data_IF_883571200320
#
_entry.id   IF_883571200320
#
_cell.length_a   1.000
_cell.length_b   1.000
_cell.length_c   1.000
_cell.angle_alpha   90.00
_cell.angle_beta   90.00
_cell.angle_gamma   90.00
#
_symmetry.space_group_name_H-M   'P 1'
#
loop_
_entity.id
_entity.type
_entity.pdbx_description
1 polymer ?
#
# COMPACT_ATOMS: atom_id res chain seq x y z
N UNK A 1 4.19 -27.21 -9.53
CA UNK A 1 3.51 -26.96 -10.88
C UNK A 1 4.14 -26.94 -12.18
N UNK A 2 2.98 -26.43 -13.34
CA UNK A 2 3.83 -25.83 -14.66
C UNK A 2 4.82 -24.73 -14.60
N UNK A 3 5.40 -24.35 -15.21
CA UNK A 3 5.76 -23.34 -15.09
C UNK A 3 5.00 -21.83 -15.40
N UNK A 4 4.09 -21.89 -16.34
CA UNK A 4 3.54 -21.07 -16.23
C UNK A 4 1.85 -22.28 -16.52
N UNK A 5 0.70 -21.62 -16.21
CA UNK A 5 -0.26 -22.26 -16.77
C UNK A 5 -0.89 -22.32 -17.62
N UNK A 6 -0.69 -20.85 -18.72
CA UNK A 6 -1.37 -20.99 -19.80
C UNK A 6 -0.87 -20.16 -20.70
N UNK A 7 -0.64 -19.89 -21.83
CA UNK A 7 0.00 -19.24 -22.68
C UNK A 7 -0.68 -18.66 -24.01
N UNK A 8 -0.66 -17.64 -24.30
CA UNK A 8 -1.19 -17.29 -25.71
C UNK A 8 0.11 -16.59 -26.44
N UNK A 9 0.36 -17.07 -27.80
CA UNK A 9 1.43 -16.69 -28.31
C UNK A 9 1.06 -16.73 -29.81
N UNK A 10 2.24 -16.42 -30.69
CA UNK A 10 2.00 -16.68 -32.02
C UNK A 10 1.09 -15.99 -33.03
N UNK A 11 0.79 -14.93 -32.41
CA UNK A 11 0.02 -13.79 -32.78
C UNK A 11 -1.63 -14.46 -32.54
N UNK A 12 -1.84 -15.23 -31.50
CA UNK A 12 -3.33 -15.07 -31.27
C UNK A 12 -4.22 -14.29 -30.64
N UNK A 13 -5.12 -14.22 -31.76
CA UNK A 13 -6.31 -12.94 -30.96
C UNK A 13 -7.63 -13.48 -30.77
N UNK A 14 -8.18 -12.44 -30.35
CA UNK A 14 -9.79 -12.64 -30.44
C UNK A 14 -10.22 -14.07 -29.86
N UNK A 15 -9.44 -14.50 -29.16
CA UNK A 15 -9.82 -15.60 -27.93
C UNK A 15 -10.41 -15.33 -26.45
N UNK A 16 -11.43 -15.76 -25.80
CA UNK A 16 -12.08 -15.89 -24.42
C UNK A 16 -11.31 -16.84 -23.93
N UNK A 17 -10.76 -16.45 -22.57
CA UNK A 17 -10.31 -17.23 -21.33
C UNK A 17 -10.96 -16.40 -20.01
N UNK A 18 -12.07 -17.34 -19.90
CA UNK A 18 -12.71 -16.94 -18.73
C UNK A 18 -13.15 -18.11 -18.27
N UNK A 19 -13.77 -18.34 -17.02
CA UNK A 19 -14.20 -19.52 -16.28
C UNK A 19 -13.61 -20.37 -15.60
N UNK A 20 -12.05 -20.26 -15.68
CA UNK A 20 -11.14 -21.38 -15.19
C UNK A 20 -10.52 -20.80 -13.80
N UNK A 21 -10.05 -21.90 -13.50
CA UNK A 21 -9.53 -21.55 -12.07
C UNK A 21 -8.08 -22.36 -12.62
N UNK A 22 -7.34 -21.08 -12.13
CA UNK A 22 -5.76 -21.69 -12.83
C UNK A 22 -4.93 -21.07 -11.79
N UNK A 23 -3.97 -22.50 -10.83
CA UNK A 23 -3.58 -22.08 -10.35
C UNK A 23 -2.57 -23.58 -9.59
N UNK A 24 -1.49 -22.88 -8.42
CA UNK A 24 -0.04 -24.27 -8.53
C UNK A 24 0.89 -24.36 -9.58
N UNK A 25 1.12 -23.32 -10.21
CA UNK A 25 2.53 -22.74 -11.28
C UNK A 25 3.54 -22.52 -10.59
N UNK A 26 4.46 -22.26 -10.95
CA UNK A 26 5.93 -22.22 -10.40
C UNK A 26 6.09 -20.80 -10.91
N UNK A 27 5.34 -20.42 -12.08
CA UNK A 27 5.38 -18.78 -12.63
C UNK A 27 4.04 -18.37 -12.94
N UNK A 28 3.74 -17.96 -13.48
CA UNK A 28 2.81 -16.84 -13.58
C UNK A 28 1.68 -17.80 -14.25
N UNK A 29 0.00 -17.34 -13.90
CA UNK A 29 -0.83 -18.07 -13.96
C UNK A 29 -0.98 -18.01 -15.95
N UNK A 30 -1.41 -17.19 -16.38
CA UNK A 30 -1.56 -16.54 -17.64
C UNK A 30 -0.25 -15.93 -18.25
N UNK A 31 0.14 -16.21 -19.06
CA UNK A 31 1.35 -15.43 -19.81
C UNK A 31 0.92 -14.95 -21.30
N UNK A 32 0.99 -13.78 -22.09
CA UNK A 32 0.62 -13.36 -23.42
C UNK A 32 2.11 -12.90 -24.07
N UNK A 33 2.47 -14.02 -24.86
CA UNK A 33 3.73 -13.38 -25.88
C UNK A 33 3.37 -13.18 -27.02
N UNK A 34 4.87 -12.06 -27.31
CA UNK A 34 4.58 -11.18 -28.70
C UNK A 34 3.97 -10.01 -29.01
N UNK A 35 4.08 -9.25 -29.78
CA UNK A 35 3.37 -8.03 -30.11
C UNK A 35 2.26 -8.37 -30.69
N UNK A 36 2.24 -9.34 -31.73
CA UNK A 36 0.99 -9.54 -32.65
C UNK A 36 -0.30 -10.10 -31.77
N UNK A 37 -0.08 -10.63 -30.46
CA UNK A 37 -0.90 -11.34 -29.51
C UNK A 37 -1.69 -10.41 -28.84
N UNK A 38 -3.00 -10.39 -29.36
CA UNK A 38 -3.66 -9.06 -28.94
C UNK A 38 -5.01 -9.29 -29.38
N UNK A 39 -6.05 -8.71 -28.65
CA UNK A 39 -7.59 -8.94 -28.37
C UNK A 39 -7.88 -10.19 -27.96
N UNK A 40 -7.07 -10.46 -27.16
CA UNK A 40 -7.85 -11.49 -26.04
C UNK A 40 -8.19 -11.67 -24.67
N UNK A 41 -9.46 -11.41 -24.38
CA UNK A 41 -10.15 -11.28 -23.18
C UNK A 41 -10.36 -12.35 -22.22
N UNK A 42 -9.45 -12.30 -21.38
CA UNK A 42 -8.84 -12.94 -20.05
C UNK A 42 -9.31 -12.60 -18.78
N UNK A 43 -10.27 -12.09 -18.51
CA UNK A 43 -11.37 -11.85 -17.14
C UNK A 43 -11.87 -12.66 -17.03
N UNK A 44 -12.28 -12.78 -15.58
CA UNK A 44 -13.31 -13.75 -15.08
C UNK A 44 -12.94 -15.44 -14.94
N UNK A 45 -11.40 -15.02 -14.71
CA UNK A 45 -10.45 -16.21 -14.36
C UNK A 45 -9.98 -16.35 -12.84
N UNK A 46 -10.27 -17.42 -12.04
CA UNK A 46 -9.91 -17.55 -10.76
C UNK A 46 -8.32 -17.90 -10.36
N UNK A 47 -7.49 -16.99 -10.08
CA UNK A 47 -5.82 -17.60 -9.73
C UNK A 47 -5.74 -17.37 -8.54
N UNK A 48 -5.06 -18.16 -8.05
CA UNK A 48 -4.69 -19.06 -6.89
C UNK A 48 -3.42 -19.86 -6.94
N UNK A 49 -2.22 -19.43 -5.86
CA UNK A 49 -0.66 -20.30 -5.40
C UNK A 49 -0.38 -20.18 -6.67
N UNK A 50 -0.32 -19.23 -7.74
CA UNK A 50 0.66 -18.94 -8.94
C UNK A 50 2.13 -18.46 -8.32
N UNK A 51 3.30 -18.81 -8.61
CA UNK A 51 4.78 -18.48 -8.19
C UNK A 51 4.80 -17.00 -8.41
N UNK A 52 4.27 -16.65 -9.65
CA UNK A 52 4.50 -16.02 -10.41
C UNK A 52 2.83 -14.73 -10.65
N UNK A 53 3.21 -13.44 -11.61
CA UNK A 53 2.11 -12.77 -11.97
C UNK A 53 0.60 -13.53 -12.48
N UNK A 54 -0.70 -13.31 -11.89
CA UNK A 54 -1.85 -14.07 -12.20
C UNK A 54 -1.73 -13.73 -13.71
N UNK A 55 -1.56 -12.59 -14.57
CA UNK A 55 -1.62 -12.35 -16.26
C UNK A 55 -0.47 -11.54 -15.72
N UNK A 56 0.60 -12.10 -16.76
CA UNK A 56 1.78 -11.53 -17.50
C UNK A 56 2.16 -11.15 -18.43
N UNK A 57 1.99 -9.90 -18.84
CA UNK A 57 2.27 -9.55 -20.35
C UNK A 57 3.40 -9.43 -21.39
N UNK A 58 3.78 -10.28 -21.10
CA UNK A 58 5.46 -10.75 -21.86
C UNK A 58 6.68 -11.27 -21.20
N UNK A 59 5.72 -12.23 -19.97
CA UNK A 59 6.72 -12.84 -19.43
C UNK A 59 8.04 -12.65 -18.55
N UNK A 60 7.88 -11.26 -18.72
CA UNK A 60 9.29 -10.21 -17.77
C UNK A 60 8.52 -9.57 -16.37
N UNK A 61 7.38 -10.11 -16.11
CA UNK A 61 7.23 -9.70 -14.69
C UNK A 61 6.12 -8.32 -14.97
N UNK A 62 6.25 -7.58 -14.24
CA UNK A 62 4.87 -5.89 -13.67
C UNK A 62 5.09 -5.36 -14.93
N UNK A 63 4.11 -5.08 -16.07
CA UNK A 63 4.28 -3.89 -16.57
C UNK A 63 4.19 -2.44 -16.56
N UNK A 64 4.79 -1.45 -16.80
CA UNK A 64 4.60 -0.12 -15.63
C UNK A 64 3.41 0.27 -16.52
N UNK A 65 2.85 0.95 -15.59
CA UNK A 65 1.65 1.67 -15.81
C UNK A 65 1.85 3.34 -16.17
N UNK A 66 2.28 3.49 -17.47
CA UNK A 66 2.43 5.07 -17.80
C UNK A 66 1.74 5.90 -18.19
N UNK A 67 1.76 7.17 -18.66
CA UNK A 67 0.68 7.98 -19.43
C UNK A 67 0.46 7.41 -21.03
N UNK A 68 -0.85 7.59 -21.22
CA UNK A 68 -1.36 7.24 -22.07
C UNK A 68 -1.59 6.25 -23.22
N UNK A 69 -0.73 5.23 -22.34
CA UNK A 69 -0.72 4.17 -22.80
C UNK A 69 -0.46 3.28 -24.27
N UNK A 70 0.32 4.21 -24.98
CA UNK A 70 1.13 4.55 -26.35
C UNK A 70 1.91 3.22 -26.64
N UNK A 71 1.84 1.79 -25.61
CA UNK A 71 3.09 0.82 -25.48
C UNK A 71 2.99 0.12 -26.76
N UNK A 72 3.59 -0.45 -27.59
CA UNK A 72 3.66 -2.28 -28.15
C UNK A 72 4.16 -2.60 -27.12
N UNK A 73 3.61 -4.20 -27.68
CA UNK A 73 3.65 -5.42 -27.04
C UNK A 73 2.36 -6.46 -27.20
N UNK A 74 2.66 -7.85 -26.08
CA UNK A 74 1.12 -8.09 -26.09
C UNK A 74 0.23 -7.44 -25.49
N UNK A 75 -0.98 -7.69 -25.98
CA UNK A 75 -1.68 -6.91 -25.71
C UNK A 75 -2.22 -5.18 -25.88
N UNK A 76 -0.86 -4.79 -26.37
CA UNK A 76 -0.56 -3.47 -26.46
C UNK A 76 0.36 -2.97 -24.55
N UNK A 77 0.38 -3.74 -24.08
CA UNK A 77 0.91 -4.27 -22.59
C UNK A 77 -0.09 -2.89 -22.17
N UNK A 78 -1.50 -3.52 -22.15
CA UNK A 78 -2.58 -2.40 -21.90
C UNK A 78 -2.44 -2.00 -20.26
N UNK A 79 -2.42 -0.51 -19.66
CA UNK A 79 -2.29 -0.11 -18.29
C UNK A 79 -3.54 -0.74 -17.89
N UNK A 80 -3.33 -1.01 -16.47
CA UNK A 80 -4.28 -1.74 -15.63
C UNK A 80 -4.43 -0.70 -14.79
N UNK A 81 -6.06 -0.63 -14.67
CA UNK A 81 -6.59 0.37 -13.55
C UNK A 81 -5.96 0.47 -12.52
N UNK A 82 -6.33 2.28 -12.10
CA UNK A 82 -5.98 2.31 -10.80
C UNK A 82 -6.97 2.47 -9.81
N UNK A 83 -6.66 1.65 -8.62
CA UNK A 83 -7.90 1.81 -7.70
C UNK A 83 -7.58 3.19 -6.38
N UNK A 84 -7.95 4.45 -6.78
CA UNK A 84 -7.91 5.55 -5.88
C UNK A 84 -8.60 5.65 -4.47
N UNK A 85 -9.30 5.25 -4.79
CA UNK A 85 -10.25 5.35 -3.16
C UNK A 85 -11.19 3.52 -2.91
N UNK A 86 -10.96 3.40 -1.37
CA UNK A 86 -11.80 2.48 -1.28
C UNK A 86 -12.82 3.17 0.52
N UNK A 87 -14.12 3.23 0.37
CA UNK A 87 -14.79 3.77 1.57
C UNK A 87 -15.87 2.62 2.05
N UNK A 88 -15.58 2.06 3.49
CA UNK A 88 -16.64 1.11 3.82
C UNK A 88 -17.39 1.81 4.36
N UNK A 89 -19.33 0.87 4.50
CA UNK A 89 -20.13 0.97 5.23
C UNK A 89 -20.77 -0.43 5.44
N UNK A 90 -19.89 -0.33 6.62
CA UNK A 90 -20.20 -2.18 7.23
C UNK A 90 -19.94 -3.15 6.08
N UNK A 91 -20.50 -3.79 5.52
CA UNK A 91 -19.76 -4.68 4.49
C UNK A 91 -19.95 -4.66 3.48
N UNK A 92 -20.58 -3.39 2.67
CA UNK A 92 -20.51 -2.80 1.61
C UNK A 92 -19.17 -1.75 1.37
N UNK A 93 -18.57 -1.85 0.31
CA UNK A 93 -17.36 -1.16 0.23
C UNK A 93 -18.29 -0.40 -1.32
N UNK A 94 -17.66 1.14 -1.51
CA UNK A 94 -17.56 1.92 -2.59
C UNK A 94 -16.19 2.16 -2.55
N UNK A 95 -15.90 1.67 -4.18
CA UNK A 95 -14.76 1.57 -5.02
C UNK A 95 -14.79 2.75 -5.83
N UNK A 96 -13.83 3.87 -5.80
CA UNK A 96 -13.27 4.47 -6.81
C UNK A 96 -12.10 4.45 -7.96
N UNK A 97 -11.96 4.74 -9.00
CA UNK A 97 -10.66 4.59 -9.07
C UNK A 97 -10.55 4.83 -10.68
N UNK A 98 -9.26 4.87 -11.32
CA UNK A 98 -9.78 5.20 -12.74
C UNK A 98 -8.99 4.20 -13.80
N UNK A 99 -9.37 4.29 -14.74
CA UNK A 99 -8.69 3.21 -16.30
C UNK A 99 -8.56 4.12 -16.96
N UNK A 100 -8.42 3.70 -18.87
CA UNK A 100 -8.82 4.15 -19.67
C UNK A 100 -9.91 4.50 -20.22
N UNK A 101 -10.08 5.63 -20.51
CA UNK A 101 -11.60 6.21 -21.24
C UNK A 101 -12.73 4.90 -22.16
N UNK A 102 -13.70 5.10 -21.43
CA UNK A 102 -14.51 3.50 -21.44
C UNK A 102 -14.13 2.67 -21.60
N UNK A 103 -13.53 1.98 -20.74
CA UNK A 103 -12.87 0.55 -20.58
C UNK A 103 -13.48 -0.07 -19.65
N UNK A 104 -13.77 -1.36 -19.91
CA UNK A 104 -14.61 -2.32 -19.04
C UNK A 104 -13.49 -2.37 -17.73
N UNK A 105 -13.77 -2.07 -16.24
CA UNK A 105 -12.70 -2.50 -15.35
C UNK A 105 -13.28 -3.55 -14.18
N UNK A 106 -12.73 -5.07 -14.29
CA UNK A 106 -13.02 -6.51 -13.65
C UNK A 106 -12.41 -6.21 -12.28
N UNK A 107 -13.43 -6.09 -11.24
CA UNK A 107 -12.67 -6.17 -9.95
C UNK A 107 -13.16 -7.60 -9.21
N UNK A 108 -11.53 -7.51 -8.60
CA UNK A 108 -11.35 -8.56 -7.74
C UNK A 108 -10.95 -8.79 -6.15
N UNK A 109 -11.64 -10.00 -5.64
CA UNK A 109 -10.72 -9.95 -4.00
C UNK A 109 -9.35 -10.48 -4.44
N UNK A 110 -8.51 -10.28 -3.70
CA UNK A 110 -7.46 -11.06 -3.81
C UNK A 110 -7.59 -11.92 -2.30
N UNK A 111 -7.14 -13.35 -2.95
CA UNK A 111 -7.24 -13.86 -1.30
C UNK A 111 -8.11 -15.41 -1.66
N UNK A 112 -8.05 -16.55 -1.10
CA UNK A 112 -9.07 -17.31 -1.17
C UNK A 112 -10.16 -17.01 -0.19
N UNK A 113 -12.01 -17.16 -0.02
CA UNK A 113 -12.73 -17.32 0.73
C UNK A 113 -12.45 -18.57 1.19
N UNK A 114 -12.84 -18.59 2.91
CA UNK A 114 -13.23 -19.88 3.66
C UNK A 114 -14.18 -20.32 3.09
N UNK A 115 -14.98 -19.73 2.68
CA UNK A 115 -16.60 -19.97 2.11
C UNK A 115 -16.53 -20.51 -0.05
N UNK A 116 -15.48 -20.17 -0.53
CA UNK A 116 -14.81 -20.74 -1.62
C UNK A 116 -14.59 -22.49 -1.26
N UNK A 117 -15.66 -23.13 -1.76
CA UNK A 117 -16.16 -24.43 -1.38
C UNK A 117 -15.18 -25.01 -2.34
N UNK A 118 -13.84 -25.29 -1.79
CA UNK A 118 -12.81 -26.09 -3.14
C UNK A 118 -11.89 -26.47 -1.57
N UNK A 119 -11.71 -27.13 -1.02
CA UNK A 119 -10.34 -27.50 -0.12
C UNK A 119 -9.74 -27.78 -0.90
N UNK A 120 -8.93 -27.50 -1.32
CA UNK A 120 -7.47 -28.43 -1.49
C UNK A 120 -6.52 -28.44 -0.55
N UNK A 121 -6.58 -29.05 0.53
CA UNK A 121 -5.76 -29.05 1.25
C UNK A 121 -4.35 -29.35 1.12
N UNK A 122 -3.50 -28.40 1.32
CA UNK A 122 -2.35 -28.52 1.83
C UNK A 122 -1.55 -28.80 2.55
N UNK A 123 -1.15 -29.78 3.47
CA UNK A 123 -0.89 -30.60 4.94
C UNK A 123 0.28 -29.58 5.27
N UNK A 124 0.29 -28.90 6.06
CA UNK A 124 1.50 -28.20 6.55
C UNK A 124 1.53 -26.87 7.85
N UNK A 125 0.63 -27.24 8.63
CA UNK A 125 0.26 -26.69 9.94
C UNK A 125 0.34 -24.78 10.17
N UNK A 126 -0.24 -24.32 9.94
CA UNK A 126 -0.13 -22.65 10.35
C UNK A 126 -1.02 -21.82 9.48
N UNK A 127 -1.86 -20.94 10.16
CA UNK A 127 -2.77 -20.35 8.73
C UNK A 127 -1.87 -19.48 8.47
N UNK A 128 -1.55 -19.70 7.37
CA UNK A 128 -0.53 -18.43 6.49
C UNK A 128 -2.11 -18.05 5.70
N UNK A 129 -2.59 -16.63 6.01
CA UNK A 129 -3.62 -16.07 4.98
C UNK A 129 -2.41 -15.98 3.65
N UNK A 130 -3.25 -16.33 2.70
CA UNK A 130 -2.47 -15.91 1.12
C UNK A 130 -2.62 -14.82 0.77
N UNK A 131 -0.70 -14.04 1.14
CA UNK A 131 -0.44 -13.62 0.82
C UNK A 131 -0.65 -12.66 -0.41
N UNK A 132 -1.01 -11.71 -1.21
CA UNK A 132 -0.41 -11.06 -2.04
C UNK A 132 0.75 -11.52 -2.48
N UNK A 133 1.02 -11.66 -4.20
CA UNK A 133 2.26 -12.03 -4.75
C UNK A 133 2.97 -10.91 -4.45
N UNK A 134 4.61 -11.27 -4.71
CA UNK A 134 5.54 -10.40 -3.70
C UNK A 134 5.66 -9.07 -4.82
N UNK A 135 4.75 -9.19 -5.77
CA UNK A 135 5.03 -7.78 -6.96
C UNK A 135 3.93 -6.75 -6.32
N UNK A 136 3.02 -6.84 -5.26
CA UNK A 136 2.26 -6.25 -4.67
C UNK A 136 0.47 -6.52 -5.98
N UNK A 137 0.39 -7.30 -6.98
CA UNK A 137 -0.54 -7.28 -8.10
C UNK A 137 -1.21 -8.19 -8.50
N UNK A 138 -2.46 -8.70 -8.23
CA UNK A 138 -3.38 -10.04 -7.71
C UNK A 138 -2.36 -10.84 -7.23
N UNK A 139 -3.01 -11.87 -7.18
CA UNK A 139 -3.80 -12.70 -7.87
C UNK A 139 -5.31 -12.27 -7.76
N UNK A 140 -5.94 -11.98 -8.64
CA UNK A 140 -7.36 -12.06 -8.53
C UNK A 140 -8.29 -13.52 -8.52
N UNK A 141 -8.61 -13.87 -7.01
CA UNK A 141 -8.90 -14.83 -6.38
C UNK A 141 -10.83 -14.52 -6.82
N UNK A 142 -11.45 -13.91 -6.64
CA UNK A 142 -12.72 -14.09 -6.92
C UNK A 142 -13.09 -12.72 -7.57
N UNK A 143 -13.66 -12.55 -8.58
CA UNK A 143 -14.11 -11.80 -9.13
C UNK A 143 -15.36 -10.95 -8.34
N UNK A 144 -15.37 -9.86 -8.29
CA UNK A 144 -16.51 -9.30 -7.52
C UNK A 144 -17.76 -8.14 -8.48
N UNK A 145 -17.52 -8.01 -9.42
CA UNK A 145 -17.97 -6.81 -10.28
C UNK A 145 -17.34 -6.25 -11.72
N UNK A 146 -18.46 -6.57 -12.79
CA UNK A 146 -17.29 -5.62 -13.78
C UNK A 146 -18.17 -4.26 -13.61
N UNK A 147 -17.55 -2.82 -13.78
CA UNK A 147 -17.77 -1.60 -14.01
C UNK A 147 -17.13 -1.22 -15.19
N UNK A 148 -17.65 0.17 -15.93
CA UNK A 148 -17.25 0.70 -17.02
C UNK A 148 -16.77 2.48 -16.43
N UNK A 149 -15.24 2.23 -17.16
CA UNK A 149 -15.15 4.07 -16.86
C UNK A 149 -16.18 4.63 -17.76
N UNK A 150 -16.35 5.96 -17.34
CA UNK A 150 -16.65 6.71 -17.94
C UNK A 150 -15.53 7.59 -19.02
N UNK A 151 -16.02 8.31 -19.79
CA UNK A 151 -15.28 8.78 -20.71
C UNK A 151 -14.33 9.84 -20.19
N UNK A 152 -13.84 9.90 -19.18
CA UNK A 152 -12.82 10.55 -18.26
C UNK A 152 -12.04 9.88 -17.89
N UNK A 153 -12.34 8.58 -18.19
CA UNK A 153 -11.47 7.40 -17.39
C UNK A 153 -11.91 6.83 -15.87
N UNK A 154 -13.07 7.25 -14.98
CA UNK A 154 -13.60 7.37 -13.90
C UNK A 154 -14.53 6.19 -13.58
N UNK A 155 -13.76 5.44 -12.98
CA UNK A 155 -14.90 4.27 -12.30
C UNK A 155 -15.60 4.74 -11.16
N UNK A 156 -16.28 4.06 -10.84
CA UNK A 156 -17.22 4.08 -9.50
C UNK A 156 -17.98 2.74 -9.32
N UNK A 157 -18.02 1.99 -8.12
CA UNK A 157 -18.96 1.18 -8.13
C UNK A 157 -19.15 0.76 -6.64
N UNK A 158 -19.94 -0.23 -6.29
CA UNK A 158 -20.19 -0.58 -4.99
C UNK A 158 -20.35 -1.92 -4.79
N UNK A 159 -19.26 -3.18 -3.99
CA UNK A 159 -19.31 -4.71 -3.90
C UNK A 159 -19.49 -4.61 -2.55
N UNK A 160 -19.88 -5.86 -1.70
CA UNK A 160 -19.93 -6.28 -0.47
C UNK A 160 -18.72 -6.86 -0.25
N UNK A 161 -17.89 -5.85 0.33
CA UNK A 161 -16.38 -6.51 1.20
C UNK A 161 -16.06 -6.26 2.13
N UNK A 162 -15.84 -6.76 2.61
CA UNK A 162 -15.17 -6.54 4.20
C UNK A 162 -13.93 -5.67 4.21
N UNK A 163 -13.89 -4.95 5.31
CA UNK A 163 -12.57 -4.17 6.02
C UNK A 163 -11.63 -5.07 5.85
N UNK A 164 -10.23 -5.00 5.82
CA UNK A 164 -9.29 -5.58 5.64
C UNK A 164 -9.26 -6.65 4.32
N UNK A 165 -10.45 -6.90 3.74
CA UNK A 165 -9.97 -7.06 1.97
C UNK A 165 -9.17 -6.75 2.01
N UNK A 166 -8.40 -7.54 0.63
CA UNK A 166 -7.18 -7.42 -0.51
C UNK A 166 -7.97 -7.31 -1.78
N UNK A 167 -8.11 -6.37 -2.48
CA UNK A 167 -8.89 -5.58 -3.99
C UNK A 167 -7.64 -5.37 -4.96
N UNK A 168 -8.08 -5.96 -6.21
CA UNK A 168 -7.08 -5.80 -7.27
C UNK A 168 -8.39 -5.72 -8.54
N UNK A 169 -7.90 -5.43 -9.29
CA UNK A 169 -8.22 -5.49 -10.96
C UNK A 169 -7.33 -5.12 -12.30
N UNK A 170 -8.72 -5.90 -13.47
CA UNK A 170 -7.77 -5.61 -14.93
C UNK A 170 -8.88 -4.92 -15.61
N UNK A 171 -7.92 -3.91 -16.24
CA UNK A 171 -8.77 -3.28 -17.30
C UNK A 171 -8.80 -3.84 -18.44
N UNK A 172 -10.04 -3.99 -19.72
CA UNK A 172 -10.14 -4.71 -20.77
C UNK A 172 -10.72 -3.48 -22.01
N UNK A 173 -9.84 -2.94 -22.78
CA UNK A 173 -10.09 -2.09 -23.85
C UNK A 173 -11.29 -1.97 -24.45
N UNK A 174 -12.10 -1.23 -25.58
CA UNK A 174 -12.95 -1.23 -27.06
C UNK A 174 -12.16 -2.74 -27.93
N UNK A 175 -10.68 -2.88 -27.88
CA UNK A 175 -10.48 -4.20 -28.89
C UNK A 175 -10.34 -5.43 -28.53
N UNK A 176 -10.92 -5.67 -26.99
CA UNK A 176 -10.88 -6.99 -26.36
C UNK A 176 -8.93 -7.38 -25.32
N UNK A 177 -8.55 -6.21 -25.08
CA UNK A 177 -6.91 -6.84 -24.70
C UNK A 177 -7.44 -6.25 -23.43
N UNK A 178 -6.47 -7.33 -22.46
CA UNK A 178 -6.57 -7.76 -21.02
C UNK A 178 -5.54 -6.92 -20.78
N UNK A 179 -5.60 -6.40 -19.23
CA UNK A 179 -4.51 -5.82 -18.93
C UNK A 179 -3.99 -6.79 -17.61
N UNK A 180 -2.34 -6.49 -17.39
CA UNK A 180 -2.53 -7.12 -16.19
C UNK A 180 -3.17 -6.78 -14.96
N UNK A 181 -2.57 -7.51 -13.55
CA UNK A 181 -3.59 -7.03 -12.41
C UNK A 181 -2.82 -5.90 -11.88
N UNK A 182 -4.11 -4.85 -11.91
CA UNK A 182 -3.88 -3.84 -10.79
C UNK A 182 -2.66 -4.06 -9.76
N UNK A 183 -2.47 -2.50 -9.16
CA UNK A 183 -2.01 -2.79 -7.57
C UNK A 183 -3.09 -2.86 -6.65
N UNK A 184 -1.84 -4.19 -5.87
CA UNK A 184 -3.24 -4.62 -4.70
C UNK A 184 -3.72 -3.32 -4.03
N UNK A 185 -4.94 -2.96 -3.54
CA UNK A 185 -5.89 -2.22 -2.58
C UNK A 185 -5.62 -3.40 -1.26
N UNK A 186 -5.31 -2.42 -0.10
CA UNK A 186 -5.40 -3.49 1.05
C UNK A 186 -5.98 -2.43 1.93
N UNK A 187 -7.47 -2.02 2.38
CA UNK A 187 -8.07 -1.51 3.29
C UNK A 187 -7.73 -1.03 4.54
N UNK A 188 -7.20 0.09 5.21
CA UNK A 188 -7.24 0.11 6.40
C UNK A 188 -7.98 -0.31 7.05
N UNK A 189 -8.06 -1.02 8.53
CA UNK A 189 -9.00 -1.74 9.27
C UNK A 189 -9.63 -0.33 9.65
N UNK A 190 -10.98 -0.65 10.24
CA UNK A 190 -11.32 0.82 11.19
C UNK A 190 -10.88 1.49 12.23
N UNK A 191 -10.93 2.34 12.59
CA UNK A 191 -10.40 3.15 13.65
C UNK A 191 -10.74 2.61 14.77
N UNK A 192 -10.70 1.49 15.88
CA UNK A 192 -11.48 1.08 17.04
C UNK A 192 -11.40 2.30 18.26
N UNK A 193 -12.62 2.75 18.34
CA UNK A 193 -12.57 3.80 19.20
C UNK A 193 -13.48 3.63 20.73
N UNK A 194 -13.06 3.57 21.87
CA UNK A 194 -13.44 3.11 22.80
C UNK A 194 -13.01 4.28 23.92
N UNK A 195 -13.80 4.50 25.01
CA UNK A 195 -13.93 5.25 26.32
C UNK A 195 -12.62 5.66 26.37
N UNK A 196 -12.55 7.35 26.16
CA UNK A 196 -11.12 8.19 26.81
C UNK A 196 -10.61 8.39 25.51
N UNK A 197 -8.84 8.63 25.18
CA UNK A 197 -8.40 9.14 23.93
C UNK A 197 -8.05 7.64 24.02
N UNK A 198 -7.83 8.11 22.18
CA UNK A 198 -7.60 6.81 21.31
C UNK A 198 -6.90 7.50 20.31
N UNK A 199 -5.69 7.07 20.12
CA UNK A 199 -4.50 7.58 18.55
C UNK A 199 -5.04 6.91 17.52
N UNK A 200 -5.39 7.39 16.89
CA UNK A 200 -5.87 6.91 15.27
C UNK A 200 -4.90 7.40 14.46
N UNK A 201 -5.06 7.26 12.85
CA UNK A 201 -4.67 8.40 11.61
C UNK A 201 -6.00 8.39 11.07
N UNK A 202 -5.98 9.73 10.52
CA UNK A 202 -6.68 10.04 9.13
C UNK A 202 -6.39 9.02 7.74
N UNK A 203 -7.50 8.39 7.29
CA UNK A 203 -6.60 7.75 6.18
C UNK A 203 -7.52 8.37 5.16
N UNK A 204 -8.68 9.45 5.09
CA UNK A 204 -9.11 10.17 3.91
C UNK A 204 -8.69 11.38 3.14
N UNK A 205 -9.55 11.74 2.20
CA UNK A 205 -9.15 13.37 1.37
C UNK A 205 -8.97 14.05 2.47
N UNK A 206 -8.40 15.58 2.29
CA UNK A 206 -8.69 16.52 2.68
C UNK A 206 -10.18 17.21 3.04
N UNK A 207 -10.41 16.83 4.53
CA UNK A 207 -12.09 17.14 5.09
C UNK A 207 -12.12 18.30 6.15
N UNK A 208 -13.42 18.48 6.09
CA UNK A 208 -13.17 19.20 7.75
C UNK A 208 -13.36 18.32 8.25
N UNK A 209 -13.04 18.97 9.81
CA UNK A 209 -12.94 18.07 10.85
C UNK A 209 -14.42 17.33 11.21
N UNK A 210 -15.54 17.99 11.18
CA UNK A 210 -16.70 18.31 11.61
C UNK A 210 -17.57 16.68 10.34
N UNK A 211 -17.06 17.05 9.47
CA UNK A 211 -17.62 16.17 8.36
C UNK A 211 -16.45 14.38 8.62
N UNK A 212 -15.47 15.13 9.07
CA UNK A 212 -14.76 13.81 8.90
C UNK A 212 -14.95 12.33 10.09
N UNK A 213 -15.78 13.78 11.04
CA UNK A 213 -16.12 12.62 12.54
C UNK A 213 -17.12 12.53 12.27
N UNK A 214 -18.44 13.33 11.81
CA UNK A 214 -19.91 13.31 11.85
C UNK A 214 -20.30 11.66 11.99
N UNK A 215 -19.79 10.54 11.61
CA UNK A 215 -19.89 9.30 12.04
C UNK A 215 -19.94 8.76 13.18
N UNK A 216 -19.00 9.42 14.16
CA UNK A 216 -18.62 9.18 15.52
C UNK A 216 -19.87 10.05 16.41
N UNK A 217 -20.71 10.94 15.80
CA UNK A 217 -21.65 11.62 16.40
C UNK A 217 -21.44 12.29 18.10
N UNK A 218 -22.52 12.28 18.85
CA UNK A 218 -22.88 12.62 19.92
C UNK A 218 -21.54 11.96 21.05
N UNK A 219 -20.89 10.48 20.83
CA UNK A 219 -19.94 10.54 21.48
C UNK A 219 -18.46 10.91 21.31
N UNK A 220 -18.43 12.36 20.31
CA UNK A 220 -17.57 12.80 19.63
C UNK A 220 -16.99 13.43 21.04
N UNK A 221 -16.13 14.00 21.90
CA UNK A 221 -16.10 14.94 23.14
C UNK A 221 -15.17 15.92 22.14
N UNK A 222 -13.76 15.93 21.57
CA UNK A 222 -12.67 16.42 20.94
C UNK A 222 -11.97 15.89 20.12
N UNK A 223 -11.16 16.83 19.04
CA UNK A 223 -10.34 16.09 18.20
C UNK A 223 -9.05 16.39 18.35
N UNK A 224 -7.76 16.36 18.65
CA UNK A 224 -6.75 16.95 18.79
C UNK A 224 -5.79 16.27 17.40
N UNK A 225 -4.56 17.13 17.04
CA UNK A 225 -3.46 16.97 16.72
C UNK A 225 -2.29 17.95 16.45
N UNK A 226 -1.43 17.22 16.55
CA UNK A 226 0.06 17.98 17.41
C UNK A 226 0.54 18.89 15.85
N UNK A 227 1.01 20.17 15.99
CA UNK A 227 1.38 20.70 14.63
C UNK A 227 2.49 21.03 15.11
N UNK A 228 3.78 20.04 14.17
CA UNK A 228 4.80 20.32 14.00
C UNK A 228 5.54 21.73 13.78
N UNK A 229 5.26 22.30 13.45
CA UNK A 229 4.92 24.21 13.20
C UNK A 229 5.34 24.57 14.76
N UNK A 230 4.39 24.93 15.13
CA UNK A 230 4.16 25.54 16.44
C UNK A 230 4.28 24.97 17.60
N UNK A 231 4.56 23.56 17.51
CA UNK A 231 5.18 22.51 18.43
C UNK A 231 4.29 22.60 19.54
N UNK A 232 2.36 22.34 19.60
CA UNK A 232 1.78 22.52 19.92
C UNK A 232 0.54 21.78 19.20
N UNK A 233 -0.85 21.70 19.99
CA UNK A 233 -1.78 20.98 19.98
C UNK A 233 -2.69 21.62 19.39
N UNK A 234 -3.71 21.51 18.35
CA UNK A 234 -4.79 22.10 17.70
C UNK A 234 -5.55 20.87 18.41
N UNK A 235 -7.01 21.57 18.41
CA UNK A 235 -8.27 21.17 19.03
C UNK A 235 -9.20 21.21 17.98
N UNK A 236 -10.28 20.47 17.95
CA UNK A 236 -12.19 20.43 17.18
C UNK A 236 -12.57 19.91 18.27
N UNK A 237 -13.17 20.55 19.04
CA UNK A 237 -14.32 20.51 19.83
C UNK A 237 -15.94 20.37 18.95
N UNK A 238 -17.05 19.37 19.15
CA UNK A 238 -18.15 19.75 18.49
C UNK A 238 -19.17 20.40 19.18
N UNK A 239 -19.45 21.58 18.49
CA UNK A 239 -20.70 22.83 19.57
C UNK A 239 -19.71 23.74 20.40
N UNK A 240 -18.38 23.47 20.34
CA UNK A 240 -17.50 24.89 21.03
C UNK A 240 -16.83 25.48 19.71
N UNK A 241 -17.01 26.64 19.10
CA UNK A 241 -16.30 26.87 18.39
C UNK A 241 -14.99 27.54 19.14
N UNK A 242 -15.10 28.31 19.93
CA UNK A 242 -14.10 29.24 20.64
C UNK A 242 -12.82 28.53 21.73
N UNK A 243 -13.11 27.37 21.33
CA UNK A 243 -12.32 26.48 21.60
C UNK A 243 -11.63 25.25 20.64
N UNK A 244 -11.83 25.84 19.51
CA UNK A 244 -11.50 24.99 18.43
C UNK A 244 -10.67 25.75 17.24
N UNK A 245 -9.42 25.60 17.28
CA UNK A 245 -8.30 25.63 15.84
C UNK A 245 -8.30 24.68 15.28
N UNK A 246 -8.50 23.60 15.47
CA UNK A 246 -8.57 22.70 13.78
C UNK A 246 -9.67 22.28 13.49
N UNK A 247 -9.65 23.02 12.04
CA UNK A 247 -10.32 22.86 11.34
C UNK A 247 -10.83 21.89 10.08
N UNK A 248 -9.00 21.35 9.41
CA UNK A 248 -9.26 20.26 8.69
C UNK A 248 -8.45 19.17 8.87
N UNK A 249 -8.58 18.25 8.35
CA UNK A 249 -7.92 16.89 8.33
C UNK A 249 -7.15 16.53 6.98
N UNK A 250 -6.12 16.77 7.15
CA UNK A 250 -5.15 16.48 5.99
C UNK A 250 -4.66 14.83 5.86
N UNK A 251 -4.83 13.67 5.17
CA UNK A 251 -4.61 12.19 4.54
C UNK A 251 -3.21 12.08 5.48
N UNK A 252 -3.60 10.98 6.26
CA UNK A 252 -2.48 10.27 7.07
C UNK A 252 -1.98 11.55 8.05
N UNK A 253 -2.71 12.42 9.29
CA UNK A 253 -3.07 13.08 9.88
C UNK A 253 -2.92 12.19 10.54
N UNK A 254 -1.80 12.46 12.17
CA UNK A 254 -1.82 11.72 13.29
C UNK A 254 -2.94 12.22 14.34
N UNK A 255 -4.29 11.65 15.01
CA UNK A 255 -5.19 12.28 15.81
C UNK A 255 -4.77 11.75 17.24
N UNK A 256 -5.43 12.31 18.55
CA UNK A 256 -6.09 11.54 19.71
C UNK A 256 -6.94 12.52 18.88
N UNK A 257 -7.95 11.02 19.69
CA UNK A 257 -9.43 11.53 19.22
C UNK A 257 -10.02 10.98 20.80
N UNK A 258 -11.17 11.65 21.51
CA UNK A 258 -11.77 11.58 22.62
C UNK A 258 -12.73 11.42 22.49
N UNK A 259 -13.39 10.14 23.44
CA UNK A 259 -14.72 9.55 23.06
C UNK A 259 -15.14 9.63 24.69
N UNK A 260 -16.43 9.89 25.07
CA UNK A 260 -17.85 9.68 25.82
C UNK A 260 -17.50 8.50 26.31
N UNK A 261 -17.96 8.16 27.94
CA UNK A 261 -18.08 6.95 28.40
C UNK A 261 -18.84 6.10 27.54
N UNK A 262 -18.78 4.84 27.16
CA UNK A 262 -19.66 3.81 26.08
C UNK A 262 -19.09 2.82 25.84
N UNK A 263 -20.06 1.83 25.47
CA UNK A 263 -19.23 0.79 23.93
C UNK A 263 -18.54 0.93 23.16
N UNK A 264 -17.04 0.55 22.79
CA UNK A 264 -16.01 0.51 21.47
C UNK A 264 -17.04 0.75 20.49
N UNK A 265 -16.71 1.79 19.37
CA UNK A 265 -17.19 2.26 18.22
C UNK A 265 -16.28 2.25 16.88
N UNK A 266 -16.39 1.31 15.55
CA UNK A 266 -16.21 1.87 14.38
C UNK A 266 -16.26 2.86 14.01
N UNK A 267 -15.12 3.40 13.65
CA UNK A 267 -15.02 4.57 12.85
C UNK A 267 -14.35 4.22 11.54
N UNK A 268 -15.46 4.00 10.69
CA UNK A 268 -15.02 3.96 9.19
C UNK A 268 -14.52 5.15 9.25
N UNK A 269 -13.64 4.93 8.41
CA UNK A 269 -12.79 6.29 7.59
C UNK A 269 -12.69 6.02 6.13
N UNK A 270 -13.42 7.16 5.03
CA UNK A 270 -12.92 6.80 3.58
C UNK A 270 -11.02 6.75 3.83
N UNK A 271 -10.87 5.56 2.83
CA UNK A 271 -8.71 5.09 2.51
C UNK A 271 -9.05 5.56 1.24
N UNK A 272 -7.50 6.31 0.99
CA UNK A 272 -6.79 6.60 0.11
C UNK A 272 -5.59 5.75 -0.49
N UNK A 273 -5.81 5.33 -1.96
CA UNK A 273 -4.51 5.08 -2.25
C UNK A 273 -3.62 6.02 -1.89
N UNK A 274 -2.11 5.54 -0.67
CA UNK A 274 -1.04 6.69 -1.02
C UNK A 274 -0.89 6.65 -1.92
N UNK A 275 -1.03 8.40 -2.18
CA UNK A 275 0.65 8.29 -3.03
C UNK A 275 1.46 7.76 -2.58
N UNK A 276 2.95 7.44 -3.07
CA UNK A 276 4.11 7.37 -2.87
C UNK A 276 4.72 8.45 -1.69
N UNK A 277 3.60 9.21 -1.13
CA UNK A 277 4.00 10.32 0.24
C UNK A 277 4.77 9.46 1.30
N UNK A 278 5.96 10.06 1.21
CA UNK A 278 6.88 9.77 2.81
C UNK A 278 5.95 11.32 3.64
N UNK A 279 6.63 11.51 4.80
CA UNK A 279 6.18 12.14 5.66
C UNK A 279 7.13 13.24 5.44
N UNK A 280 6.99 14.65 5.39
CA UNK A 280 7.56 15.60 5.70
C UNK A 280 7.47 15.83 7.49
N UNK A 281 9.05 16.04 7.94
CA UNK A 281 9.07 16.20 9.14
C UNK A 281 9.79 17.45 9.59
N UNK A 282 8.90 18.12 10.13
CA UNK A 282 10.11 19.61 10.76
C UNK A 282 10.81 19.34 12.19
N UNK A 283 11.82 20.19 11.82
CA UNK A 283 12.70 20.30 13.29
C UNK A 283 11.57 20.29 14.45
N UNK A 284 12.18 19.81 15.57
CA UNK A 284 11.54 18.94 16.75
C UNK A 284 10.60 17.67 16.86
N UNK A 285 9.44 18.18 17.32
CA UNK A 285 8.59 16.76 17.54
C UNK A 285 7.62 16.55 16.41
N UNK A 286 7.73 15.59 16.20
CA UNK A 286 6.17 15.21 15.21
C UNK A 286 5.28 14.04 15.50
N UNK A 287 3.98 14.07 15.57
CA UNK A 287 2.73 12.89 15.51
C UNK A 287 2.59 12.36 14.37
N UNK A 288 3.13 11.61 13.53
CA UNK A 288 3.45 11.46 12.60
C UNK A 288 2.84 9.31 12.35
N UNK A 289 1.84 9.17 11.26
CA UNK A 289 1.87 8.15 10.83
C UNK A 289 2.90 7.10 9.79
N UNK A 290 3.10 5.75 10.14
CA UNK A 290 3.54 5.13 8.99
C UNK A 290 2.53 4.86 8.11
N UNK A 291 2.79 4.85 6.47
CA UNK A 291 1.71 5.04 5.85
C UNK A 291 1.43 3.84 4.28
N UNK A 292 3.29 3.42 4.80
CA UNK A 292 3.89 2.15 4.29
C UNK A 292 3.59 1.08 4.66
N UNK A 293 4.57 -0.19 3.50
CA UNK A 293 3.98 -1.55 4.05
C UNK A 293 4.88 -1.92 4.95
N UNK A 294 4.42 -3.18 5.87
CA UNK A 294 5.09 -3.40 7.13
C UNK A 294 6.74 -4.08 6.55
N UNK A 295 7.36 -3.17 7.88
CA UNK A 295 8.69 -2.77 7.16
C UNK A 295 9.90 -3.16 8.83
N UNK A 296 10.83 -4.04 8.71
CA UNK A 296 11.34 -3.61 9.57
C UNK A 296 12.26 -2.43 10.62
N UNK A 297 12.00 -2.07 11.41
CA UNK A 297 12.24 -1.00 11.93
C UNK A 297 13.33 0.33 11.83
N UNK A 298 14.52 -0.39 11.82
CA UNK A 298 15.79 -0.05 11.55
C UNK A 298 15.73 0.13 9.91
N UNK A 299 15.02 -0.33 9.07
CA UNK A 299 15.02 -0.06 7.27
C UNK A 299 14.02 1.11 7.66
N UNK A 300 13.23 0.77 7.89
CA UNK A 300 11.52 2.10 7.34
C UNK A 300 12.11 3.46 8.67
N UNK A 301 13.42 3.13 9.85
CA UNK A 301 13.93 4.60 9.95
C UNK A 301 14.93 4.92 9.29
N UNK A 302 15.80 4.19 8.64
CA UNK A 302 16.73 4.29 8.34
C UNK A 302 17.12 5.63 7.47
N UNK A 303 16.26 6.08 6.53
CA UNK A 303 16.03 6.88 5.26
C UNK A 303 16.19 8.57 6.59
N UNK A 304 15.93 8.36 7.66
CA UNK A 304 15.35 9.57 8.48
C UNK A 304 16.79 9.43 9.59
N UNK A 305 17.49 8.37 9.54
CA UNK A 305 18.40 8.47 10.77
C UNK A 305 19.85 9.29 11.05
N UNK A 306 20.37 10.17 10.28
CA UNK A 306 20.78 10.80 10.32
C UNK A 306 20.51 12.40 11.19
N UNK A 307 18.94 12.74 11.07
CA UNK A 307 18.48 13.64 11.42
C UNK A 307 17.47 13.51 12.50
N UNK A 308 17.43 11.89 12.90
CA UNK A 308 16.79 11.92 14.20
C UNK A 308 17.15 11.37 15.52
N UNK A 309 16.64 12.22 16.71
CA UNK A 309 17.06 12.15 17.87
C UNK A 309 16.44 11.32 18.64
N UNK A 310 15.55 10.75 18.50
CA UNK A 310 14.55 10.03 19.57
C UNK A 310 13.15 9.18 18.05
N UNK A 311 12.61 8.39 18.76
CA UNK A 311 11.58 7.58 18.08
C UNK A 311 10.34 7.22 18.76
N UNK A 312 9.34 6.94 19.60
CA UNK A 312 8.56 6.53 20.29
C UNK A 312 7.17 5.77 19.70
N UNK A 313 6.87 4.42 19.44
CA UNK A 313 6.09 4.01 18.68
C UNK A 313 4.53 3.92 19.72
N UNK A 314 3.66 4.00 19.95
CA UNK A 314 2.62 4.15 20.59
C UNK A 314 1.93 2.29 20.60
N UNK A 315 1.41 1.66 21.44
CA UNK A 315 0.94 0.69 21.52
C UNK A 315 -0.32 0.78 22.37
N UNK A 316 -1.21 0.71 21.10
CA UNK A 316 -2.39 1.07 21.54
C UNK A 316 -3.05 -0.20 22.69
N UNK A 317 -2.86 -1.61 22.46
CA UNK A 317 -3.32 -2.45 23.23
C UNK A 317 -2.75 -1.95 25.18
N UNK A 318 -1.18 -1.93 24.84
CA UNK A 318 -1.17 -1.58 26.06
C UNK A 318 -1.02 0.16 26.94
N UNK A 319 -1.74 0.92 25.67
CA UNK A 319 -2.08 2.45 25.92
C UNK A 319 -0.73 3.13 26.62
N UNK A 320 0.36 2.50 26.04
CA UNK A 320 2.07 2.87 26.78
C UNK A 320 2.70 3.41 25.08
N UNK A 321 3.76 4.29 25.52
CA UNK A 321 5.04 4.12 24.14
C UNK A 321 5.90 3.24 24.72
N UNK A 322 6.57 2.89 23.55
CA UNK A 322 7.95 1.90 23.46
C UNK A 322 8.74 2.96 22.38
N UNK A 323 9.71 2.85 23.01
CA UNK A 323 10.90 3.52 22.88
C UNK A 323 11.75 3.18 21.79
N UNK A 324 11.91 3.35 20.45
CA UNK A 324 12.42 2.39 19.09
C UNK A 324 13.70 3.14 18.42
N UNK A 325 14.26 4.56 19.35
CA UNK A 325 15.19 5.23 18.95
C UNK A 325 15.54 5.88 20.26
N UNK A 326 16.94 6.21 20.25
CA UNK A 326 18.28 4.95 20.06
C UNK A 326 17.65 3.21 20.24
N UNK A 327 18.99 2.81 19.75
CA UNK A 327 18.05 1.37 19.65
C UNK A 327 18.40 0.81 20.84
N UNK A 328 17.91 0.24 21.56
CA UNK A 328 17.91 -0.16 23.44
C UNK A 328 18.74 -2.08 22.93
N UNK A 329 19.75 -2.35 23.24
CA UNK A 329 20.47 -3.59 23.32
C UNK A 329 19.69 -4.42 23.79
N UNK A 330 19.23 -5.99 22.70
CA UNK A 330 18.77 -6.64 23.85
C UNK A 330 17.27 -6.30 23.41
N UNK A 331 16.69 -5.46 23.21
CA UNK A 331 15.24 -5.14 22.26
C UNK A 331 15.25 -5.34 20.93
N UNK A 332 14.85 -5.97 20.38
CA UNK A 332 14.61 -6.15 19.28
C UNK A 332 12.99 -5.89 18.78
N UNK A 333 13.08 -4.18 18.53
CA UNK A 333 11.68 -3.72 18.46
C UNK A 333 10.39 -5.10 17.04
N UNK A 334 8.97 -4.59 17.56
CA UNK A 334 8.82 -5.34 16.37
C UNK A 334 8.73 -4.70 15.10
N UNK A 335 8.47 -5.18 13.24
CA UNK A 335 8.21 -4.84 12.20
C UNK A 335 7.38 -3.32 12.62
N UNK A 336 7.48 -2.00 11.87
CA UNK A 336 6.28 -1.49 11.68
C UNK A 336 5.22 -1.91 10.60
N UNK A 337 4.24 -1.87 11.05
CA UNK A 337 2.66 -1.85 10.26
C UNK A 337 2.61 -0.48 9.62
N UNK A 338 1.63 -0.75 8.95
CA UNK A 338 1.16 0.25 8.23
C UNK A 338 -0.06 0.65 8.99
N UNK A 339 -0.55 2.53 9.29
CA UNK A 339 -0.96 3.11 9.94
C UNK A 339 -0.55 3.26 11.67
N UNK A 340 0.34 2.90 11.78
CA UNK A 340 1.11 2.66 13.14
C UNK A 340 1.69 3.84 13.46
N UNK A 341 1.11 4.67 14.23
CA UNK A 341 2.04 5.71 14.74
C UNK A 341 2.91 6.37 16.06
N UNK A 342 3.62 7.33 15.55
CA UNK A 342 4.87 7.81 15.96
C UNK A 342 5.13 8.78 16.52
N UNK A 343 5.96 8.99 17.54
CA UNK A 343 6.19 10.91 17.96
C UNK A 343 7.99 10.36 17.53
N UNK A 344 8.28 11.06 16.80
CA UNK A 344 9.67 11.36 16.02
C UNK A 344 10.28 12.70 16.74
N UNK A 345 11.26 12.94 17.22
CA UNK A 345 11.98 14.15 16.79
C UNK A 345 13.28 14.16 16.02
N UNK A 346 13.00 15.22 15.31
CA UNK A 346 14.57 15.66 14.55
C UNK A 346 15.18 16.39 14.84
N UNK A 347 16.39 16.45 14.08
CA UNK A 347 17.33 17.98 14.53
C UNK A 347 16.71 18.70 13.53
N UNK A 348 16.42 18.23 11.97
CA UNK A 348 16.32 19.55 11.01
C UNK A 348 15.33 18.93 10.62
N UNK A 349 14.55 19.61 9.55
CA UNK A 349 13.45 19.54 8.62
C UNK A 349 13.73 18.21 7.26
N UNK A 350 13.61 16.56 7.61
CA UNK A 350 13.13 16.10 6.43
C UNK A 350 12.60 15.41 6.00
N UNK A 351 12.35 14.72 4.69
CA UNK A 351 11.16 13.92 4.24
C UNK A 351 11.55 12.36 4.12
N UNK A 352 10.52 11.87 4.90
CA UNK A 352 10.49 10.54 5.79
C UNK A 352 9.63 9.72 4.14
N UNK A 353 10.33 8.58 3.53
CA UNK A 353 10.17 8.01 2.72
C UNK A 353 9.17 6.89 3.17
N UNK A 354 7.78 6.72 2.94
CA UNK A 354 7.14 5.41 3.66
C UNK A 354 6.77 4.59 2.15
N UNK A 355 7.72 3.88 1.56
CA UNK A 355 7.47 3.17 0.39
C UNK A 355 6.12 2.28 0.47
N UNK A 356 5.05 1.93 -0.10
CA UNK A 356 4.27 0.86 -0.82
C UNK A 356 5.10 -0.33 -1.39
N UNK A 357 5.90 -0.06 -1.49
CA UNK A 357 6.68 -1.75 -2.33
C UNK A 357 6.88 -2.99 -1.65
N UNK A 358 5.75 -3.70 -1.46
CA UNK A 358 6.12 -4.79 -0.99
C UNK A 358 7.29 -5.72 -1.66
N UNK A 359 8.25 -5.35 -0.74
CA UNK A 359 9.78 -6.44 -0.92
C UNK A 359 9.66 -6.83 0.28
N UNK A 360 9.56 -8.15 0.18
CA UNK A 360 9.93 -9.51 1.09
C UNK A 360 11.40 -8.98 1.03
N UNK A 361 12.28 -8.94 2.08
CA UNK A 361 13.86 -8.95 2.22
C UNK A 361 13.60 -10.53 1.35
N UNK A 362 14.28 -10.26 0.28
CA UNK A 362 14.84 -11.68 -0.17
C UNK A 362 15.24 -12.49 0.58
N UNK A 363 14.15 -13.58 1.33
CA UNK A 363 15.12 -14.58 1.54
C UNK A 363 14.96 -15.40 0.76
N UNK A 364 17.03 -16.14 0.77
CA UNK A 364 17.09 -16.60 0.24
C UNK A 364 16.92 -18.42 1.20
N UNK A 365 16.51 -19.00 0.07
CA UNK A 365 15.61 -20.95 0.34
C UNK A 365 16.54 -21.42 1.15
N UNK A 366 17.73 -21.03 2.14
CA UNK A 366 18.36 -21.68 3.22
C UNK A 366 18.05 -20.88 4.51
N UNK A 367 17.59 -19.60 4.63
CA UNK A 367 16.73 -18.65 6.01
C UNK A 367 18.08 -18.62 6.74
N UNK A 368 19.54 -18.16 5.95
CA UNK A 368 20.56 -17.59 6.57
C UNK A 368 20.44 -15.77 6.47
N UNK A 369 20.79 -15.10 7.24
CA UNK A 369 20.68 -13.47 7.37
C UNK A 369 22.10 -13.18 6.52
N UNK A 370 22.71 -12.58 5.23
CA UNK A 370 23.77 -12.01 4.98
C UNK A 370 24.31 -10.88 5.81
N UNK A 371 24.95 -11.01 6.73
CA UNK A 371 24.99 -9.54 7.29
C UNK A 371 26.09 -8.66 6.92
N UNK A 372 26.72 -8.69 5.44
CA UNK A 372 27.52 -7.90 4.61
C UNK A 372 26.29 -7.06 3.18
N UNK A 373 25.28 -6.71 3.12
CA UNK A 373 24.53 -5.74 2.31
C UNK A 373 25.26 -4.26 3.14
N UNK A 374 25.97 -3.62 3.40
CA UNK A 374 26.95 -2.47 3.47
C UNK A 374 26.27 -1.69 1.98
N UNK A 375 26.25 -0.38 2.00
CA UNK A 375 26.53 0.38 0.90
C UNK A 375 27.75 -0.16 0.13
N UNK A 376 28.07 -0.14 -0.93
CA UNK A 376 29.19 -0.25 -1.88
C UNK A 376 30.21 0.60 -1.42
N UNK A 377 31.18 0.06 -1.12
CA UNK A 377 32.23 0.98 -0.57
C UNK A 377 32.61 2.16 -1.81
N UNK A 378 33.13 3.58 -1.90
CA UNK A 378 33.37 4.02 -3.03
C UNK A 378 34.15 3.87 -3.55
N UNK A 379 34.61 3.68 -4.63
CA UNK A 379 35.82 3.56 -5.75
C UNK A 379 36.83 4.03 -5.27
N UNK A 380 37.80 3.19 -5.14
CA UNK A 380 39.09 3.54 -4.34
C UNK A 380 39.61 4.69 -5.82
N UNK A 381 40.25 6.25 -5.18
CA UNK A 381 40.55 7.12 -5.75
C UNK A 381 41.80 6.30 -6.85
N UNK A 382 41.95 7.08 -8.02
CA UNK A 382 42.51 6.34 -8.38
C UNK A 382 44.24 7.22 -7.94
N UNK A 383 45.36 6.38 -8.25
CA UNK A 383 46.83 6.67 -7.63
C UNK A 383 47.71 7.80 -8.19
N UNK A 384 46.92 7.67 -9.05
CA UNK A 384 47.55 9.32 -10.68
C UNK A 384 47.34 10.22 -9.90
N UNK A 385 46.36 10.97 -9.01
CA UNK A 385 46.39 12.12 -8.61
C UNK A 385 46.69 12.73 -7.26
N UNK A 386 47.72 12.16 -7.11
CA UNK A 386 47.85 12.48 -5.41
C UNK A 386 49.29 13.13 -5.66
N UNK A 387 49.89 13.19 -6.74
CA UNK A 387 51.22 14.12 -6.98
C UNK A 387 51.35 15.44 -7.78
N UNK A 388 49.89 15.91 -7.71
CA UNK A 388 49.62 17.03 -8.42
C UNK A 388 48.97 18.30 -7.09
N UNK A 389 48.98 18.21 -6.08
CA UNK A 389 48.58 18.41 -4.87
C UNK A 389 49.90 19.10 -3.75
N UNK A 390 51.20 18.44 -3.83
CA UNK A 390 51.94 18.44 -3.06
C UNK A 390 53.34 19.23 -3.79
N UNK A 391 52.77 19.80 -4.85
CA UNK A 391 54.11 20.86 -5.37
C UNK A 391 53.63 21.92 -5.61
N UNK A 392 52.81 22.38 -4.99
CA UNK A 392 51.85 23.89 -4.82
C UNK A 392 52.35 24.73 -3.57
N UNK A 393 52.52 24.45 -2.56
CA UNK A 393 52.72 24.42 -1.30
C UNK A 393 54.15 24.78 -1.12
N UNK A 394 55.36 24.82 -1.74
CA UNK A 394 56.94 25.44 -1.87
C UNK A 394 57.18 26.42 -2.55
N UNK A 395 56.40 26.97 -3.13
CA UNK A 395 56.43 28.47 -3.24
C UNK A 395 55.47 29.62 -3.50
N UNK A 396 55.10 30.01 -2.12
CA UNK A 396 54.54 31.20 -1.69
C UNK A 396 55.47 32.05 -0.32
#
# INVERSE_FOLDING_TARGET
>A
GNAVGLVLRDGARENRVQDNRIGGNVGAGIVVEGATTLRNDLHDNTFLENGGLGIDLGGDGVSPNDADDVDEGPHGLLNAPVIEAVVHDGDEATIRGRAGSLQRVAVYRVGADADAGGGIGVGGGGGAYLLPHASGHGPGAALLIFVRADVEGVFETRVRVAPGAVITAVAVDGGGNTSEFARNWVSDPPAVLGPGFRAVAWLGPESSVAEATESIGERLLAVFRFDAGRQGWSIFRPGVPVLSDLETLQPGDALWVLTSPGPELLWEQPSLSASEGGAGLLAGLNFVRWGGDPVLMGVGLGPIAPALESAFRWLPGERRYEAVFPVIPGLAPAPLQRGELLWLRVSGGVEWPQPRTFVLPAVDPEGEVDPEVGPEPAPTPDPATEDALTRRDERR
#
